data_IF_386807452331
#
_entry.id   IF_386807452331
#
_cell.length_a   1.000
_cell.length_b   1.000
_cell.length_c   1.000
_cell.angle_alpha   90.00
_cell.angle_beta   90.00
_cell.angle_gamma   90.00
#
_symmetry.space_group_name_H-M   'P 1'
#
loop_
_entity.id
_entity.type
_entity.pdbx_description
1 polymer ?
2 non-polymer ?
3 water ?
#
# COMPACT_ATOMS: atom_id res chain seq x y z
N UNK A 1 3.60 2.73 -10.64
CA UNK A 1 5.02 2.26 -10.74
C UNK A 1 5.79 2.62 -9.48
N UNK A 2 7.04 2.17 -9.43
CA UNK A 2 7.87 2.41 -8.27
C UNK A 2 9.12 3.23 -8.55
N UNK A 3 9.37 4.28 -7.74
CA UNK A 3 10.58 5.10 -7.93
C UNK A 3 11.79 4.17 -7.65
N UNK A 4 12.92 4.39 -8.35
CA UNK A 4 14.14 3.56 -8.22
C UNK A 4 14.79 3.46 -6.84
N UNK A 5 14.64 4.50 -6.04
CA UNK A 5 15.23 4.53 -4.71
C UNK A 5 14.51 3.68 -3.65
N UNK A 6 13.37 3.09 -4.00
CA UNK A 6 12.62 2.26 -3.04
C UNK A 6 12.61 0.77 -3.42
N UNK A 7 12.59 -0.09 -2.40
CA UNK A 7 12.49 -1.53 -2.62
C UNK A 7 10.97 -1.69 -2.65
N UNK A 8 10.45 -2.83 -3.06
CA UNK A 8 8.99 -2.95 -3.10
C UNK A 8 8.38 -2.78 -1.71
N UNK A 9 9.05 -3.29 -0.69
CA UNK A 9 8.57 -3.17 0.69
C UNK A 9 8.54 -1.71 1.15
N UNK A 10 9.56 -0.95 0.77
CA UNK A 10 9.64 0.46 1.15
C UNK A 10 8.55 1.26 0.46
N UNK A 11 8.25 0.89 -0.78
CA UNK A 11 7.23 1.57 -1.56
C UNK A 11 5.85 1.19 -1.01
N UNK A 12 5.73 -0.04 -0.50
CA UNK A 12 4.48 -0.53 0.08
C UNK A 12 4.19 0.28 1.34
N UNK A 13 5.25 0.50 2.12
CA UNK A 13 5.13 1.28 3.35
C UNK A 13 4.74 2.73 3.05
N UNK A 14 5.37 3.29 2.02
CA UNK A 14 5.12 4.66 1.61
C UNK A 14 3.69 4.82 1.09
N UNK A 15 3.19 3.79 0.41
CA UNK A 15 1.85 3.86 -0.16
C UNK A 15 0.67 3.46 0.70
N UNK A 16 0.86 2.44 1.54
CA UNK A 16 -0.23 1.92 2.34
C UNK A 16 -0.12 1.97 3.86
N UNK A 17 1.03 2.40 4.38
CA UNK A 17 1.19 2.45 5.82
C UNK A 17 1.48 3.85 6.37
N UNK A 18 2.38 4.58 5.73
CA UNK A 18 2.72 5.90 6.24
C UNK A 18 1.85 7.00 5.67
N UNK A 19 0.64 7.12 6.20
CA UNK A 19 -0.25 8.18 5.74
C UNK A 19 0.25 9.43 6.46
N UNK A 20 1.00 10.26 5.74
CA UNK A 20 1.61 11.46 6.33
C UNK A 20 0.66 12.54 6.83
N UNK A 21 -0.61 12.43 6.45
CA UNK A 21 -1.65 13.36 6.88
C UNK A 21 -2.95 12.57 6.89
N UNK A 22 -3.85 12.87 7.83
CA UNK A 22 -5.10 12.14 7.87
C UNK A 22 -6.01 12.58 6.71
N UNK A 23 -5.55 13.56 5.93
CA UNK A 23 -6.29 14.08 4.79
C UNK A 23 -5.72 13.44 3.54
N UNK A 24 -6.57 12.84 2.71
CA UNK A 24 -6.08 12.19 1.48
C UNK A 24 -5.37 13.12 0.49
N UNK A 25 -5.90 14.31 0.27
CA UNK A 25 -5.28 15.22 -0.68
C UNK A 25 -3.81 15.47 -0.34
N UNK A 26 -3.52 15.70 0.94
CA UNK A 26 -2.15 15.93 1.38
C UNK A 26 -1.33 14.64 1.41
N UNK A 27 -1.92 13.56 1.93
CA UNK A 27 -1.24 12.27 1.99
C UNK A 27 -0.83 11.79 0.59
N UNK A 28 -1.74 11.96 -0.38
CA UNK A 28 -1.48 11.52 -1.75
C UNK A 28 -0.40 12.31 -2.48
N UNK A 29 -0.10 13.52 -2.03
CA UNK A 29 0.93 14.32 -2.68
C UNK A 29 2.26 13.59 -2.62
N UNK A 30 2.50 12.90 -1.50
CA UNK A 30 3.73 12.15 -1.32
C UNK A 30 3.84 11.06 -2.41
N UNK A 31 2.80 10.24 -2.52
CA UNK A 31 2.79 9.16 -3.51
C UNK A 31 2.90 9.69 -4.95
N UNK A 32 2.10 10.71 -5.25
CA UNK A 32 2.04 11.31 -6.57
C UNK A 32 3.32 12.04 -6.94
N UNK A 33 3.96 12.69 -5.97
CA UNK A 33 5.20 13.41 -6.27
C UNK A 33 6.31 12.41 -6.56
N UNK A 34 6.18 11.22 -5.99
CA UNK A 34 7.17 10.18 -6.18
C UNK A 34 7.00 9.43 -7.50
N UNK A 35 5.76 9.10 -7.86
CA UNK A 35 5.53 8.35 -9.10
C UNK A 35 5.19 9.22 -10.33
N UNK A 36 5.27 10.54 -10.16
CA UNK A 36 5.03 11.50 -11.23
C UNK A 36 3.72 11.28 -11.99
N UNK A 37 2.64 11.18 -11.23
CA UNK A 37 1.32 10.99 -11.79
C UNK A 37 0.40 10.82 -10.61
N UNK A 38 -0.83 11.31 -10.76
CA UNK A 38 -1.79 11.20 -9.69
C UNK A 38 -2.48 9.84 -9.70
N UNK A 39 -2.16 9.03 -8.69
CA UNK A 39 -2.75 7.70 -8.56
C UNK A 39 -4.26 7.86 -8.38
N UNK A 40 -5.04 7.14 -9.17
CA UNK A 40 -6.48 7.26 -9.08
C UNK A 40 -7.11 6.79 -7.76
N UNK A 41 -6.56 5.72 -7.21
CA UNK A 41 -7.07 5.15 -5.97
C UNK A 41 -5.96 4.54 -5.11
N UNK A 42 -6.02 4.78 -3.81
CA UNK A 42 -5.01 4.24 -2.91
C UNK A 42 -5.54 4.10 -1.48
N UNK A 43 -5.29 2.94 -0.90
CA UNK A 43 -5.72 2.62 0.46
C UNK A 43 -4.58 2.72 1.48
N UNK A 44 -4.84 3.41 2.58
CA UNK A 44 -3.88 3.52 3.66
C UNK A 44 -4.44 2.67 4.79
N UNK A 45 -3.70 1.64 5.19
CA UNK A 45 -4.12 0.77 6.28
C UNK A 45 -3.69 1.40 7.62
N UNK A 46 -4.64 1.60 8.53
CA UNK A 46 -4.28 2.18 9.81
C UNK A 46 -3.78 1.04 10.70
N UNK A 47 -2.57 0.60 10.40
CA UNK A 47 -1.93 -0.49 11.12
C UNK A 47 -0.43 -0.25 10.99
N UNK A 48 0.36 -1.09 11.65
CA UNK A 48 1.81 -0.97 11.61
C UNK A 48 2.45 -1.91 10.57
N UNK A 49 3.66 -1.55 10.16
CA UNK A 49 4.41 -2.33 9.20
C UNK A 49 4.65 -3.73 9.79
N UNK A 50 5.02 -3.78 11.06
CA UNK A 50 5.27 -5.06 11.74
C UNK A 50 4.01 -5.94 11.73
N UNK A 51 2.84 -5.32 11.92
CA UNK A 51 1.56 -6.04 11.90
C UNK A 51 1.37 -6.70 10.53
N UNK A 52 1.68 -5.96 9.46
CA UNK A 52 1.54 -6.51 8.12
C UNK A 52 2.57 -7.62 7.87
N UNK A 53 3.79 -7.43 8.35
CA UNK A 53 4.84 -8.44 8.16
C UNK A 53 4.35 -9.74 8.79
N UNK A 54 3.68 -9.62 9.94
CA UNK A 54 3.18 -10.82 10.58
C UNK A 54 2.03 -11.47 9.80
N UNK A 55 1.23 -10.67 9.10
CA UNK A 55 0.14 -11.21 8.29
C UNK A 55 0.77 -12.00 7.14
N UNK A 56 1.99 -11.63 6.76
CA UNK A 56 2.70 -12.35 5.70
C UNK A 56 2.93 -13.77 6.19
N UNK A 57 2.82 -13.96 7.50
CA UNK A 57 3.02 -15.27 8.09
C UNK A 57 1.77 -16.13 8.09
N UNK A 58 0.63 -15.56 7.71
CA UNK A 58 -0.62 -16.31 7.66
C UNK A 58 -0.57 -17.21 6.43
N UNK A 59 -1.49 -18.17 6.31
CA UNK A 59 -1.44 -19.05 5.14
C UNK A 59 -1.44 -18.38 3.78
N UNK A 60 -0.69 -18.97 2.85
CA UNK A 60 -0.62 -18.47 1.49
C UNK A 60 -1.98 -18.67 0.84
N UNK A 61 -2.40 -17.72 0.02
CA UNK A 61 -3.67 -17.82 -0.68
C UNK A 61 -3.55 -17.16 -2.06
N UNK A 62 -4.46 -17.52 -2.95
CA UNK A 62 -4.46 -16.95 -4.28
C UNK A 62 -4.80 -15.45 -4.19
N UNK A 63 -4.07 -14.64 -4.95
CA UNK A 63 -4.29 -13.20 -4.96
C UNK A 63 -5.52 -12.87 -5.79
N UNK A 64 -6.57 -12.32 -5.14
CA UNK A 64 -7.81 -11.96 -5.84
C UNK A 64 -7.56 -11.11 -7.09
N UNK A 65 -6.58 -10.21 -7.01
CA UNK A 65 -6.25 -9.32 -8.12
C UNK A 65 -5.35 -9.90 -9.22
N UNK A 66 -4.69 -11.03 -8.95
CA UNK A 66 -3.87 -11.71 -9.95
C UNK A 66 -3.91 -13.19 -9.62
N UNK A 67 -4.94 -13.84 -10.15
CA UNK A 67 -5.21 -15.25 -9.97
C UNK A 67 -4.05 -16.22 -10.20
N UNK A 68 -3.01 -15.79 -10.90
CA UNK A 68 -1.87 -16.67 -11.13
C UNK A 68 -0.90 -16.64 -9.96
N UNK A 69 -1.12 -15.72 -9.02
CA UNK A 69 -0.23 -15.57 -7.88
C UNK A 69 -0.72 -16.23 -6.59
N UNK A 70 0.21 -16.85 -5.87
CA UNK A 70 -0.09 -17.54 -4.63
C UNK A 70 0.74 -16.98 -3.48
N UNK A 71 1.23 -15.75 -3.63
CA UNK A 71 2.04 -15.16 -2.57
C UNK A 71 1.25 -14.19 -1.75
N UNK A 72 -0.08 -14.33 -1.76
CA UNK A 72 -0.92 -13.43 -0.96
C UNK A 72 -1.27 -13.99 0.43
N UNK A 73 -1.67 -13.09 1.32
CA UNK A 73 -2.01 -13.47 2.69
C UNK A 73 -3.16 -12.61 3.19
N UNK A 74 -4.08 -13.25 3.90
CA UNK A 74 -5.27 -12.60 4.42
C UNK A 74 -5.03 -12.17 5.85
N UNK A 75 -5.44 -10.95 6.19
CA UNK A 75 -5.24 -10.44 7.55
C UNK A 75 -5.92 -11.20 8.70
N UNK A 76 -7.01 -11.90 8.46
CA UNK A 76 -7.59 -12.57 9.61
C UNK A 76 -8.19 -11.63 10.67
N UNK A 77 -8.07 -10.32 10.47
CA UNK A 77 -8.66 -9.34 11.39
C UNK A 77 -8.92 -8.09 10.58
N UNK A 78 -10.07 -7.45 10.79
CA UNK A 78 -10.37 -6.22 10.05
C UNK A 78 -9.57 -5.09 10.68
N UNK A 79 -9.24 -4.08 9.89
CA UNK A 79 -8.49 -2.95 10.43
C UNK A 79 -9.07 -1.66 9.91
N UNK A 80 -8.87 -0.55 10.65
CA UNK A 80 -9.39 0.74 10.19
C UNK A 80 -8.55 1.14 8.98
N UNK A 81 -9.19 1.72 7.97
CA UNK A 81 -8.46 2.15 6.78
C UNK A 81 -9.06 3.41 6.16
N UNK A 82 -8.24 4.14 5.43
CA UNK A 82 -8.71 5.33 4.75
C UNK A 82 -8.46 5.09 3.27
N UNK A 83 -9.52 5.15 2.46
CA UNK A 83 -9.37 4.96 1.03
C UNK A 83 -9.47 6.30 0.28
N UNK A 84 -8.42 6.63 -0.46
CA UNK A 84 -8.36 7.88 -1.21
C UNK A 84 -8.80 7.71 -2.66
N UNK A 85 -9.66 8.62 -3.11
CA UNK A 85 -10.18 8.61 -4.48
C UNK A 85 -9.90 9.93 -5.15
N UNK A 86 -9.27 9.88 -6.32
CA UNK A 86 -8.98 11.10 -7.05
C UNK A 86 -10.32 11.76 -7.44
N UNK A 87 -10.50 13.01 -7.06
CA UNK A 87 -11.74 13.72 -7.40
C UNK A 87 -11.43 14.76 -8.47
N UNK A 88 -10.19 15.23 -8.48
CA UNK A 88 -9.75 16.26 -9.41
C UNK A 88 -8.47 15.88 -10.14
N UNK A 89 -8.58 15.13 -11.26
CA UNK A 89 -7.42 14.70 -12.06
C UNK A 89 -6.76 15.90 -12.67
N UNK A 90 -5.43 15.94 -12.60
CA UNK A 90 -4.68 17.07 -13.12
C UNK A 90 -3.35 16.63 -13.75
N UNK A 91 -3.41 15.95 -14.91
CA UNK A 91 -2.23 15.46 -15.63
C UNK A 91 -1.19 16.53 -15.97
N UNK A 92 -1.66 17.75 -16.21
CA UNK A 92 -0.77 18.85 -16.56
C UNK A 92 -0.10 19.44 -15.32
N UNK A 93 -0.46 18.91 -14.15
CA UNK A 93 0.09 19.39 -12.89
C UNK A 93 -0.50 18.56 -11.75
N UNK A 94 0.32 17.65 -11.23
CA UNK A 94 -0.08 16.73 -10.18
C UNK A 94 -0.26 17.25 -8.74
N UNK A 95 0.33 18.39 -8.40
CA UNK A 95 0.17 18.91 -7.05
C UNK A 95 -1.22 19.53 -6.89
N UNK A 96 -1.96 19.57 -7.99
CA UNK A 96 -3.31 20.14 -7.99
C UNK A 96 -4.37 19.06 -7.99
N UNK A 97 -3.95 17.83 -7.74
CA UNK A 97 -4.89 16.73 -7.68
C UNK A 97 -5.53 16.73 -6.30
N UNK A 98 -6.86 16.64 -6.26
CA UNK A 98 -7.58 16.62 -5.00
C UNK A 98 -8.19 15.24 -4.84
N UNK A 99 -8.39 14.82 -3.60
CA UNK A 99 -8.94 13.50 -3.32
C UNK A 99 -10.05 13.52 -2.28
N UNK A 100 -10.85 12.46 -2.29
CA UNK A 100 -11.91 12.28 -1.31
C UNK A 100 -11.32 11.21 -0.39
N UNK A 101 -11.82 11.12 0.83
CA UNK A 101 -11.34 10.12 1.77
C UNK A 101 -12.54 9.34 2.29
N UNK A 102 -12.41 8.02 2.33
CA UNK A 102 -13.49 7.17 2.79
C UNK A 102 -13.02 6.24 3.88
N UNK A 103 -13.50 6.46 5.12
CA UNK A 103 -13.08 5.59 6.22
C UNK A 103 -13.86 4.28 6.18
N UNK A 104 -13.22 3.20 6.65
CA UNK A 104 -13.82 1.87 6.68
C UNK A 104 -12.98 0.93 7.55
N UNK A 105 -13.54 -0.23 7.87
CA UNK A 105 -12.86 -1.25 8.65
C UNK A 105 -13.03 -2.52 7.85
N UNK A 106 -11.95 -2.98 7.25
CA UNK A 106 -12.04 -4.18 6.43
C UNK A 106 -10.79 -5.00 6.59
N UNK A 107 -10.85 -6.17 5.99
CA UNK A 107 -9.74 -7.10 5.97
C UNK A 107 -8.87 -6.66 4.83
N UNK A 108 -7.61 -7.06 4.86
CA UNK A 108 -6.72 -6.74 3.76
C UNK A 108 -5.98 -8.01 3.38
N UNK A 109 -5.65 -8.10 2.10
CA UNK A 109 -4.92 -9.21 1.56
C UNK A 109 -3.64 -8.61 0.99
N UNK A 110 -2.49 -9.06 1.45
CA UNK A 110 -1.23 -8.53 0.96
C UNK A 110 -0.37 -9.60 0.31
N UNK A 111 0.35 -9.20 -0.73
CA UNK A 111 1.29 -10.08 -1.41
C UNK A 111 2.61 -9.82 -0.68
N UNK A 112 3.33 -10.88 -0.35
CA UNK A 112 4.60 -10.75 0.35
C UNK A 112 5.66 -11.55 -0.37
N UNK A 113 6.89 -11.10 -0.20
CA UNK A 113 8.04 -11.76 -0.81
C UNK A 113 9.24 -11.67 0.12
N UNK A 114 10.31 -12.34 -0.29
CA UNK A 114 11.54 -12.29 0.45
C UNK A 114 12.03 -10.88 0.23
N UNK A 115 12.69 -10.33 1.23
CA UNK A 115 13.22 -8.97 1.17
C UNK A 115 14.27 -8.76 0.08
N UNK A 116 14.45 -7.51 -0.32
CA UNK A 116 15.46 -7.10 -1.30
C UNK A 116 16.75 -7.31 -0.51
N UNK A 117 17.52 -8.33 -0.87
CA UNK A 117 18.76 -8.67 -0.18
C UNK A 117 19.70 -7.51 0.10
N UNK A 118 19.91 -6.68 -0.91
CA UNK A 118 20.82 -5.55 -0.81
C UNK A 118 20.31 -4.31 -0.12
N UNK A 119 19.03 -4.01 -0.28
CA UNK A 119 18.46 -2.79 0.27
C UNK A 119 17.49 -2.87 1.44
N UNK A 120 16.84 -4.02 1.61
CA UNK A 120 15.90 -4.19 2.71
C UNK A 120 16.63 -4.59 3.99
N UNK A 121 16.23 -4.01 5.12
CA UNK A 121 16.90 -4.37 6.37
C UNK A 121 16.69 -5.86 6.69
N UNK A 122 17.75 -6.53 7.16
CA UNK A 122 17.71 -7.95 7.51
C UNK A 122 16.73 -8.31 8.62
N UNK A 123 16.29 -7.32 9.37
CA UNK A 123 15.35 -7.55 10.46
C UNK A 123 14.10 -8.31 9.99
N UNK A 124 13.67 -8.06 8.76
CA UNK A 124 12.47 -8.71 8.21
C UNK A 124 12.77 -9.52 6.96
N UNK A 125 13.01 -10.83 7.10
CA UNK A 125 13.29 -11.63 5.90
C UNK A 125 12.12 -11.60 4.91
N UNK A 126 10.90 -11.51 5.43
CA UNK A 126 9.71 -11.51 4.58
C UNK A 126 8.95 -10.18 4.74
N UNK A 127 8.58 -9.58 3.62
CA UNK A 127 7.91 -8.27 3.64
C UNK A 127 6.74 -8.11 2.66
N UNK A 128 5.81 -7.19 2.97
CA UNK A 128 4.68 -6.97 2.07
C UNK A 128 5.23 -6.19 0.88
N UNK A 129 4.78 -6.49 -0.33
CA UNK A 129 5.25 -5.78 -1.52
C UNK A 129 4.12 -5.24 -2.39
N UNK A 130 2.88 -5.60 -2.07
CA UNK A 130 1.71 -5.16 -2.83
C UNK A 130 0.45 -5.30 -1.98
N UNK A 131 -0.45 -4.33 -2.10
CA UNK A 131 -1.72 -4.41 -1.39
C UNK A 131 -2.60 -5.01 -2.46
N UNK A 132 -2.89 -6.30 -2.35
CA UNK A 132 -3.70 -6.92 -3.38
C UNK A 132 -5.19 -6.61 -3.32
N UNK A 133 -5.72 -6.50 -2.11
CA UNK A 133 -7.15 -6.27 -1.99
C UNK A 133 -7.64 -5.97 -0.57
N UNK A 134 -8.74 -5.23 -0.48
CA UNK A 134 -9.36 -4.96 0.81
C UNK A 134 -10.72 -5.62 0.66
N UNK A 135 -11.09 -6.42 1.66
CA UNK A 135 -12.35 -7.15 1.65
C UNK A 135 -12.95 -7.08 3.03
X LIG B 1 0.07 -1.71 -5.15
X LIG B 1 0.87 -2.78 -5.87
X LIG B 1 0.08 -2.01 -3.66
X LIG B 1 0.68 -0.35 -5.43
X LIG B 1 -2.58 -0.81 -5.53
X LIG B 1 -2.49 0.14 -4.34
X LIG B 1 -3.87 -1.61 -5.54
X LIG B 1 -1.36 -1.71 -5.68
X LIG B 1 -2.63 0.14 -6.86
X LIG B 1 -2.50 -0.41 -8.19
X LIG B 1 -3.58 0.14 -9.10
X LIG B 1 -4.89 -0.24 -8.57
X LIG B 1 -3.61 1.66 -9.26
X LIG B 1 -3.99 2.04 -10.59
X LIG B 1 -4.67 2.10 -8.26
X LIG B 1 -5.28 3.32 -8.63
X LIG B 1 -5.66 0.93 -8.33
X LIG B 1 -6.42 0.71 -7.08
X LIG B 1 -5.95 0.83 -5.79
X LIG B 1 -6.85 0.58 -4.87
X LIG B 1 -7.99 0.26 -5.59
X LIG B 1 -9.30 -0.11 -5.19
X LIG B 1 -9.67 -0.22 -3.92
X LIG B 1 -10.22 -0.35 -6.17
X LIG B 1 -9.84 -0.24 -7.46
X LIG B 1 -8.63 0.10 -7.96
X LIG B 1 -7.74 0.34 -6.96
#
# INVERSE_FOLDING_TARGET
>A
MKPPQFTWAQWFETQHINMTSQQCTNAMQVINNYQRRCKNQNTFLLTTFANVVNVCGNPNMTCPSNKTRKNCHHSGSQVPLIHCNLTTPSPQNISNCRYAQTPANMFYIVACDNRDQRRDPPQYPVVPVHLDRII
>B hetero
1 ADP PB O1B O2B O3B PA O1A O2A O3A O5' C5' C4' O4' C3' O3' C2' O2' C1' N9 C8 N7 C5 C6 N6 N1 C2 N3 C4
#
